data_IF_934933961236
#
_entry.id   IF_934933961236
#
_cell.length_a   1.000
_cell.length_b   1.000
_cell.length_c   1.000
_cell.angle_alpha   90.00
_cell.angle_beta   90.00
_cell.angle_gamma   90.00
#
_symmetry.space_group_name_H-M   'P 1'
#
loop_
_entity.id
_entity.type
_entity.pdbx_description
1 polymer ?
#
# COMPACT_ATOMS: atom_id res chain seq x y z
N UNK A 1 -11.94 -1.73 19.93
CA UNK A 1 -13.02 -1.78 20.63
C UNK A 1 -14.35 -1.34 19.32
N UNK A 2 -13.79 -0.27 18.66
CA UNK A 2 -14.62 0.09 17.61
C UNK A 2 -15.73 -1.28 16.86
N UNK A 3 -14.71 -2.39 16.21
CA UNK A 3 -14.70 -2.78 15.29
C UNK A 3 -16.08 -3.62 16.25
N UNK A 4 -15.72 -4.41 17.44
CA UNK A 4 -16.80 -5.13 18.57
C UNK A 4 -18.46 -3.94 18.73
N UNK A 5 -17.98 -3.15 18.59
CA UNK A 5 -19.47 -2.66 18.59
C UNK A 5 -19.97 -2.28 17.75
N UNK A 6 -19.49 -2.69 16.61
CA UNK A 6 -20.02 -2.87 15.33
C UNK A 6 -20.51 -4.08 14.72
N UNK A 7 -20.49 -5.25 15.85
CA UNK A 7 -20.92 -6.03 16.15
C UNK A 7 -19.72 -7.50 15.42
N UNK A 8 -18.97 -6.93 15.22
CA UNK A 8 -17.43 -7.79 14.92
C UNK A 8 -17.32 -9.06 16.05
N UNK A 9 -16.56 -9.95 15.43
CA UNK A 9 -16.26 -11.19 16.76
C UNK A 9 -14.90 -11.42 16.44
N UNK A 10 -14.15 -11.84 17.75
CA UNK A 10 -12.89 -12.11 17.75
C UNK A 10 -12.70 -13.43 17.89
N UNK A 11 -11.80 -13.34 17.02
CA UNK A 11 -11.11 -15.24 16.87
C UNK A 11 -9.21 -14.80 17.08
N UNK A 12 -9.21 -15.65 18.26
CA UNK A 12 -8.02 -15.98 18.79
C UNK A 12 -6.86 -16.63 17.55
N UNK A 13 -7.76 -17.35 16.74
CA UNK A 13 -6.51 -18.30 15.68
C UNK A 13 -7.31 -18.12 14.24
N UNK A 14 -6.61 -18.19 12.99
CA UNK A 14 -7.24 -17.93 11.48
C UNK A 14 -7.97 -19.62 11.71
N UNK A 15 -7.41 -20.52 12.20
CA UNK A 15 -8.02 -21.74 12.18
C UNK A 15 -9.59 -21.93 12.62
N UNK A 16 -10.09 -21.12 13.56
CA UNK A 16 -11.46 -20.61 14.42
C UNK A 16 -12.29 -19.61 13.14
N UNK A 17 -11.30 -18.83 12.83
CA UNK A 17 -11.83 -17.88 11.31
C UNK A 17 -12.83 -19.16 10.85
N UNK A 18 -11.55 -19.43 9.89
CA UNK A 18 -11.80 -20.58 9.17
C UNK A 18 -12.97 -21.50 8.86
N UNK A 19 -13.15 -22.05 10.09
CA UNK A 19 -14.24 -23.28 10.63
C UNK A 19 -16.20 -21.92 11.00
N UNK A 20 -15.67 -20.82 10.84
CA UNK A 20 -16.86 -19.97 10.56
C UNK A 20 -17.34 -19.04 9.36
N UNK A 21 -16.26 -18.58 8.87
CA UNK A 21 -16.44 -17.89 7.71
C UNK A 21 -16.16 -18.54 6.08
N UNK A 22 -16.93 -18.53 5.38
CA UNK A 22 -16.60 -18.97 3.69
C UNK A 22 -16.08 -18.32 3.13
N UNK A 23 -15.71 -17.22 3.19
CA UNK A 23 -15.07 -15.79 2.73
C UNK A 23 -13.91 -15.41 4.37
N UNK A 24 -12.54 -15.53 3.40
CA UNK A 24 -11.82 -14.71 4.19
C UNK A 24 -10.80 -13.36 3.72
N UNK A 25 -10.84 -12.25 4.04
CA UNK A 25 -9.83 -11.37 3.84
C UNK A 25 -8.36 -11.31 4.84
N UNK A 26 -7.27 -11.69 3.61
CA UNK A 26 -6.11 -11.48 4.77
C UNK A 26 -5.36 -10.43 3.97
N UNK A 27 -5.52 -9.35 4.76
CA UNK A 27 -4.76 -7.95 5.11
C UNK A 27 -4.06 -8.04 6.25
N UNK A 28 -2.59 -8.54 5.83
CA UNK A 28 -1.63 -8.92 6.87
C UNK A 28 -0.21 -7.79 5.93
N UNK A 29 0.79 -7.49 6.92
CA UNK A 29 1.80 -6.82 6.59
C UNK A 29 2.84 -7.04 5.46
N UNK A 30 3.14 -9.02 5.41
CA UNK A 30 3.96 -9.17 4.37
C UNK A 30 3.45 -10.72 3.82
N UNK A 31 4.35 -11.08 2.80
CA UNK A 31 3.78 -12.63 2.08
C UNK A 31 4.15 -14.17 3.25
N UNK A 32 5.14 -13.50 4.30
CA UNK A 32 5.83 -14.24 5.43
C UNK A 32 4.67 -14.79 6.07
N UNK A 33 3.56 -14.03 6.62
CA UNK A 33 2.49 -13.59 6.78
C UNK A 33 1.14 -14.22 6.64
N UNK A 34 1.19 -14.00 5.24
CA UNK A 34 -0.16 -14.93 4.67
C UNK A 34 0.34 -16.63 4.64
N UNK A 35 1.87 -16.85 3.97
CA UNK A 35 2.11 -17.86 4.02
C UNK A 35 1.37 -18.89 5.31
N UNK A 36 1.75 -18.43 6.69
CA UNK A 36 2.00 -18.49 7.72
C UNK A 36 0.26 -19.26 8.38
N UNK A 37 -0.66 -18.36 7.72
CA UNK A 37 -1.82 -18.76 7.93
C UNK A 37 -2.43 -19.57 7.07
N UNK A 38 -2.27 -19.77 6.22
CA UNK A 38 -2.89 -20.75 5.06
C UNK A 38 -2.97 -22.17 4.98
N UNK A 39 -2.29 -22.44 6.17
CA UNK A 39 -2.20 -23.78 6.51
C UNK A 39 -3.31 -24.29 7.35
N UNK A 40 -3.82 -23.40 8.02
CA UNK A 40 -4.80 -23.31 9.10
C UNK A 40 -6.22 -23.42 8.40
N UNK A 41 -6.18 -22.37 7.23
CA UNK A 41 -7.75 -22.34 6.42
C UNK A 41 -7.73 -23.30 5.40
N UNK A 42 -6.21 -24.29 5.02
CA UNK A 42 -6.66 -25.58 4.07
C UNK A 42 -6.95 -26.61 4.78
N UNK A 43 -7.09 -26.67 6.21
CA UNK A 43 -7.17 -27.58 6.92
C UNK A 43 -8.86 -27.59 7.24
N UNK A 44 -9.70 -26.46 7.09
CA UNK A 44 -10.89 -26.58 7.09
C UNK A 44 -12.03 -27.28 6.46
N UNK A 45 -12.91 -27.84 6.67
CA UNK A 45 -13.84 -28.34 5.40
C UNK A 45 -14.83 -27.94 5.87
N UNK A 46 -15.73 -27.22 4.69
CA UNK A 46 -15.43 -26.79 2.97
C UNK A 46 -13.90 -26.14 3.62
N UNK A 47 -12.92 -25.62 2.51
CA UNK A 47 -11.81 -24.73 2.71
C UNK A 47 -12.73 -23.26 2.42
N UNK A 48 -12.44 -21.72 3.07
CA UNK A 48 -12.96 -21.09 2.65
C UNK A 48 -12.37 -20.16 1.89
N UNK A 49 -12.88 -19.11 0.68
CA UNK A 49 -12.54 -19.07 -0.29
C UNK A 49 -11.72 -17.15 0.19
N UNK A 50 -10.31 -17.10 0.02
CA UNK A 50 -9.30 -16.47 0.28
C UNK A 50 -9.17 -15.12 -0.40
N UNK A 51 -9.63 -14.07 -0.49
CA UNK A 51 -9.06 -12.71 -0.73
C UNK A 51 -7.84 -12.14 -0.25
N UNK A 52 -6.92 -12.38 -1.00
CA UNK A 52 -5.48 -11.98 -0.55
C UNK A 52 -5.50 -10.49 -0.71
N UNK A 53 -5.33 -9.15 -0.12
CA UNK A 53 -4.82 -8.19 0.02
C UNK A 53 -3.93 -7.34 0.08
N UNK A 54 -2.72 -8.20 0.86
CA UNK A 54 -1.43 -8.05 1.03
C UNK A 54 -0.75 -7.88 -0.42
N UNK A 55 0.27 -6.80 -0.13
CA UNK A 55 1.09 -6.27 -1.47
C UNK A 55 2.48 -7.04 -1.01
N UNK A 56 2.52 -7.87 -1.89
CA UNK A 56 3.59 -9.61 -1.76
C UNK A 56 4.44 -9.29 -3.25
N UNK A 57 5.19 -9.63 -3.07
CA UNK A 57 6.21 -9.61 -4.52
C UNK A 57 5.82 -10.53 -5.47
N UNK A 58 5.87 -10.51 -6.52
CA UNK A 58 5.03 -11.53 -7.79
C UNK A 58 5.52 -13.05 -7.49
N UNK A 59 6.59 -13.28 -6.99
CA UNK A 59 7.30 -14.42 -6.93
C UNK A 59 6.80 -15.46 -5.64
N UNK A 60 6.73 -14.42 -4.41
CA UNK A 60 6.18 -14.90 -3.01
C UNK A 60 4.24 -15.24 -3.58
N UNK A 61 3.14 -14.09 -4.35
CA UNK A 61 2.12 -14.60 -4.16
C UNK A 61 2.05 -15.94 -5.05
N UNK A 62 3.09 -15.92 -6.22
CA UNK A 62 2.89 -17.45 -7.18
C UNK A 62 3.06 -18.15 -6.25
N UNK A 63 4.56 -18.68 -5.34
CA UNK A 63 4.39 -19.63 -4.29
C UNK A 63 3.21 -19.99 -3.64
N UNK A 64 2.30 -19.06 -3.08
CA UNK A 64 1.00 -18.89 -2.60
C UNK A 64 0.26 -19.25 -2.77
N UNK A 65 -0.38 -19.13 -4.09
CA UNK A 65 -1.19 -19.50 -4.63
C UNK A 65 -1.02 -20.85 -5.39
N UNK A 66 0.07 -21.58 -5.47
CA UNK A 66 0.42 -23.14 -5.65
C UNK A 66 0.55 -23.98 -4.74
N UNK A 67 0.71 -22.98 -3.32
CA UNK A 67 0.39 -23.81 -2.07
C UNK A 67 -1.39 -23.70 -2.19
N UNK A 68 -1.93 -22.83 -2.28
CA UNK A 68 -3.76 -22.60 -2.14
C UNK A 68 -4.33 -23.88 -3.01
N UNK A 69 -3.63 -23.85 -4.40
CA UNK A 69 -3.93 -24.62 -5.44
C UNK A 69 -3.97 -26.24 -5.14
N UNK A 70 -2.73 -26.37 -4.48
CA UNK A 70 -2.30 -28.09 -3.89
C UNK A 70 -3.45 -28.29 -2.91
N UNK A 71 -3.89 -27.57 -2.20
CA UNK A 71 -4.47 -27.48 -0.79
C UNK A 71 -5.60 -27.05 -1.37
N UNK A 72 -6.38 -27.24 -2.51
CA UNK A 72 -7.82 -26.99 -3.10
C UNK A 72 -8.48 -25.99 -2.18
N UNK A 73 -7.89 -25.00 -1.95
CA UNK A 73 -7.89 -23.78 -1.25
C UNK A 73 -8.40 -22.98 -2.45
N UNK A 74 -9.87 -21.99 -2.65
CA UNK A 74 -10.13 -21.09 -3.52
C UNK A 74 -9.18 -19.94 -3.25
N UNK A 75 -8.41 -19.45 -4.18
CA UNK A 75 -7.90 -18.08 -3.97
C UNK A 75 -7.17 -17.24 -4.94
N UNK A 76 -7.75 -15.89 -4.40
CA UNK A 76 -7.58 -15.06 -5.08
C UNK A 76 -6.18 -13.72 -4.66
N UNK A 77 -5.79 -13.37 -5.59
CA UNK A 77 -5.16 -11.91 -5.00
C UNK A 77 -5.96 -11.04 -5.76
N UNK A 78 -5.68 -9.62 -4.41
CA UNK A 78 -6.90 -8.29 -4.45
C UNK A 78 -6.16 -7.26 -4.14
N UNK A 79 -4.73 -6.75 -3.97
CA UNK A 79 -4.06 -5.72 -3.83
C UNK A 79 -5.00 -4.36 -3.78
N UNK A 80 -5.22 -3.73 -2.72
CA UNK A 80 -6.02 -2.43 -3.14
C UNK A 80 -5.07 -0.78 -3.21
N UNK A 81 -5.39 -0.45 -4.23
CA UNK A 81 -4.70 1.03 -4.37
C UNK A 81 -6.05 1.74 -3.60
N UNK A 82 -5.62 2.32 -2.81
CA UNK A 82 -5.98 3.59 -1.69
C UNK A 82 -5.63 3.26 -0.18
N UNK A 83 -6.09 4.38 0.31
CA UNK A 83 -6.29 4.65 1.44
C UNK A 83 -7.16 4.06 2.34
N UNK A 84 -7.25 3.43 3.67
CA UNK A 84 -8.14 2.92 5.05
C UNK A 84 -9.47 3.99 4.54
N UNK A 85 -8.80 5.20 4.40
CA UNK A 85 -10.20 5.82 4.56
C UNK A 85 -10.72 5.90 2.89
N UNK A 86 -10.20 5.97 1.75
CA UNK A 86 -10.86 5.43 0.47
C UNK A 86 -11.71 4.28 0.43
N UNK A 87 -10.97 2.95 0.99
CA UNK A 87 -11.92 1.86 1.34
C UNK A 87 -13.23 2.10 1.73
N UNK A 88 -13.36 2.74 3.30
CA UNK A 88 -14.74 3.07 4.09
C UNK A 88 -15.02 3.58 3.18
N UNK A 89 -14.40 4.73 2.34
CA UNK A 89 -15.96 5.55 1.00
C UNK A 89 -15.89 4.59 0.14
N UNK A 90 -15.57 3.37 -0.13
CA UNK A 90 -15.95 2.59 -1.54
C UNK A 90 -14.79 3.71 -2.60
N UNK A 91 -14.26 4.47 -2.85
CA UNK A 91 -13.68 4.93 -3.80
C UNK A 91 -12.09 4.13 -3.73
N UNK A 92 -11.54 3.20 -3.45
CA UNK A 92 -10.58 2.45 -3.48
C UNK A 92 -10.61 1.61 -4.36
N UNK A 93 -9.35 1.43 -4.85
CA UNK A 93 -9.61 -0.01 -5.87
C UNK A 93 -9.14 -0.96 -5.92
N UNK A 94 -10.00 -2.11 -6.26
CA UNK A 94 -8.47 -3.35 -5.95
C UNK A 94 -8.29 -3.92 -7.40
N UNK A 95 -7.31 -4.41 -7.35
CA UNK A 95 -6.48 -4.83 -8.61
C UNK A 95 -6.82 -6.43 -8.48
N UNK A 96 -7.88 -7.25 -9.12
CA UNK A 96 -8.12 -8.31 -8.65
C UNK A 96 -7.50 -9.55 -9.74
N UNK A 97 -6.84 -10.42 -9.44
CA UNK A 97 -5.98 -11.75 -10.36
C UNK A 97 -6.41 -12.88 -9.36
N UNK A 98 -6.35 -14.29 -10.61
CA UNK A 98 -6.92 -15.14 -10.13
C UNK A 98 -7.98 -15.85 -11.37
N UNK A 99 -8.31 -17.07 -10.59
CA UNK A 99 -9.24 -18.03 -11.28
C UNK A 99 -11.02 -17.25 -11.47
N UNK A 100 -11.62 -16.70 -12.46
CA UNK A 100 -12.08 -16.56 -13.43
C UNK A 100 -13.69 -16.82 -12.59
N UNK A 101 -13.65 -17.87 -12.16
CA UNK A 101 -14.65 -18.26 -11.15
C UNK A 101 -14.91 -18.27 -9.85
N UNK A 102 -13.37 -18.49 -9.30
CA UNK A 102 -13.62 -17.89 -7.74
C UNK A 102 -13.31 -16.26 -7.78
N UNK A 103 -13.31 -15.37 -8.54
CA UNK A 103 -13.42 -13.90 -8.85
C UNK A 103 -14.69 -13.82 -8.82
N UNK A 104 -15.56 -14.80 -9.79
CA UNK A 104 -16.87 -14.44 -9.56
C UNK A 104 -17.62 -15.43 -8.03
N UNK A 105 -17.19 -15.98 -7.04
CA UNK A 105 -17.57 -16.18 -6.22
C UNK A 105 -17.19 -15.28 -5.40
N UNK A 106 -16.26 -14.75 -5.00
CA UNK A 106 -15.98 -13.21 -4.59
C UNK A 106 -16.16 -11.93 -4.50
N UNK A 107 -17.60 -12.09 -5.38
CA UNK A 107 -18.30 -10.49 -5.96
C UNK A 107 -18.70 -10.03 -5.19
N UNK A 108 -19.80 -10.67 -3.94
CA UNK A 108 -20.34 -10.25 -3.27
C UNK A 108 -19.50 -9.65 -1.88
N UNK A 109 -18.34 -9.90 -1.46
CA UNK A 109 -17.56 -10.36 -0.68
C UNK A 109 -16.55 -8.30 -1.58
N UNK A 110 -16.10 -8.21 -2.48
CA UNK A 110 -15.67 -7.59 -3.40
C UNK A 110 -16.21 -6.48 -3.25
N UNK A 111 -17.58 -6.60 -3.93
CA UNK A 111 -18.05 -5.26 -3.85
C UNK A 111 -19.10 -4.33 -2.41
N UNK A 112 -18.58 -5.02 -1.46
CA UNK A 112 -18.60 -4.57 -0.30
C UNK A 112 -17.01 -3.77 0.15
N UNK A 113 -16.18 -4.79 -0.27
CA UNK A 113 -14.82 -4.08 0.16
C UNK A 113 -14.10 -3.14 -0.72
N UNK A 114 -14.30 -3.19 -1.95
CA UNK A 114 -13.85 -2.63 -2.89
C UNK A 114 -14.57 -2.33 -3.99
N UNK A 115 -15.94 -1.68 -4.08
CA UNK A 115 -16.77 -2.14 -5.39
C UNK A 115 -15.80 -1.40 -6.71
N UNK A 116 -14.93 -0.48 -6.63
CA UNK A 116 -14.16 -0.40 -7.91
C UNK A 116 -12.89 -1.61 -8.06
N UNK A 117 -13.10 -2.60 -8.80
CA UNK A 117 -11.92 -3.25 -9.23
C UNK A 117 -11.47 -3.43 -10.78
N UNK A 118 -10.41 -3.61 -11.04
CA UNK A 118 -9.63 -3.94 -12.48
C UNK A 118 -9.37 -5.41 -12.42
N UNK A 119 -9.89 -6.30 -13.06
CA UNK A 119 -9.34 -7.79 -13.48
C UNK A 119 -8.24 -7.40 -14.62
N UNK A 120 -6.54 -8.02 -13.62
CA UNK A 120 -5.87 -8.14 -14.39
C UNK A 120 -5.15 -9.03 -14.47
N UNK A 121 -6.13 -10.85 -14.82
CA UNK A 121 -6.05 -12.13 -15.17
C UNK A 121 -4.97 -12.50 -14.25
N UNK A 122 -4.37 -13.12 -14.73
CA UNK A 122 -3.48 -14.35 -14.16
C UNK A 122 -2.83 -13.92 -12.72
N UNK A 123 -3.00 -14.65 -11.33
CA UNK A 123 -2.20 -14.81 -10.38
C UNK A 123 -0.79 -14.07 -10.45
N UNK A 124 -0.42 -13.31 -9.97
CA UNK A 124 1.10 -12.28 -9.92
C UNK A 124 0.71 -10.94 -10.54
N UNK A 125 0.06 -11.07 -11.49
CA UNK A 125 -0.63 -9.74 -12.31
C UNK A 125 -0.55 -8.71 -11.80
N UNK A 126 -1.57 -9.02 -10.38
CA UNK A 126 -2.14 -7.60 -9.48
C UNK A 126 -0.84 -7.10 -8.88
N UNK A 127 -0.19 -7.91 -8.49
CA UNK A 127 1.05 -7.84 -7.49
C UNK A 127 2.19 -7.22 -8.44
N UNK A 128 2.23 -7.19 -9.58
CA UNK A 128 3.13 -6.86 -10.71
C UNK A 128 2.69 -5.10 -10.88
N UNK A 129 1.27 -5.44 -10.76
CA UNK A 129 0.26 -4.30 -11.41
C UNK A 129 0.63 -3.04 -10.12
N UNK A 130 0.17 -3.66 -8.96
CA UNK A 130 0.80 -3.05 -7.66
C UNK A 130 2.06 -1.83 -7.33
N UNK A 131 2.75 -2.94 -7.85
CA UNK A 131 4.34 -2.37 -7.33
C UNK A 131 4.23 -1.55 -8.39
N UNK A 132 4.05 -1.19 -9.23
CA UNK A 132 3.83 -0.39 -10.89
C UNK A 132 3.44 0.81 -10.59
N UNK A 133 1.95 0.44 -9.86
CA UNK A 133 1.36 2.34 -9.58
C UNK A 133 1.89 2.69 -8.12
N UNK A 134 2.41 1.56 -7.38
CA UNK A 134 3.24 2.34 -6.03
C UNK A 134 4.87 3.16 -6.46
N UNK A 135 5.12 2.38 -6.79
CA UNK A 135 6.41 2.97 -7.37
C UNK A 135 6.11 4.82 -7.87
N UNK A 136 5.16 5.36 -9.33
CA UNK A 136 4.67 6.12 -9.39
C UNK A 136 3.64 6.71 -8.33
N UNK A 137 3.13 6.44 -7.38
CA UNK A 137 2.23 6.58 -6.27
C UNK A 137 3.49 7.61 -5.51
N UNK A 138 4.46 6.80 -5.13
CA UNK A 138 5.89 7.06 -4.00
C UNK A 138 6.24 8.36 -4.77
N UNK A 139 6.98 8.27 -6.04
CA UNK A 139 7.66 9.36 -6.57
C UNK A 139 7.12 10.70 -6.57
N UNK A 140 5.92 10.30 -6.75
CA UNK A 140 4.79 11.61 -7.00
C UNK A 140 4.88 12.12 -5.93
N UNK A 141 4.86 11.54 -4.36
CA UNK A 141 4.61 12.38 -3.30
C UNK A 141 5.60 13.16 -2.80
N UNK A 142 7.16 12.37 -3.14
CA UNK A 142 8.48 12.62 -2.96
C UNK A 142 8.54 14.27 -4.16
N UNK A 143 7.90 13.78 -5.21
CA UNK A 143 8.12 15.17 -6.00
C UNK A 143 7.72 16.31 -5.21
N UNK A 144 6.17 16.08 -4.72
CA UNK A 144 5.32 17.12 -4.23
C UNK A 144 6.45 17.37 -2.75
N UNK A 145 6.60 16.87 -2.01
CA UNK A 145 7.60 17.23 -0.84
C UNK A 145 8.63 17.76 -1.23
N UNK A 146 9.66 17.72 -2.32
CA UNK A 146 10.43 18.53 -2.72
C UNK A 146 9.73 19.94 -3.37
N UNK A 147 8.99 19.87 -4.00
CA UNK A 147 8.47 21.22 -4.42
C UNK A 147 7.57 22.09 -3.63
N UNK A 148 7.16 21.41 -2.74
CA UNK A 148 6.87 22.29 -1.57
C UNK A 148 8.11 23.11 -0.46
N UNK A 149 8.76 22.15 -0.48
CA UNK A 149 9.97 22.79 0.30
C UNK A 149 11.09 23.74 -0.44
N UNK A 150 11.08 23.78 -1.99
CA UNK A 150 11.64 24.41 -2.72
C UNK A 150 10.58 25.77 -2.78
N UNK A 151 9.18 25.61 -2.81
CA UNK A 151 8.11 27.02 -2.64
C UNK A 151 8.77 27.65 -0.87
N UNK A 152 8.57 26.79 0.01
CA UNK A 152 9.19 27.29 1.46
C UNK A 152 10.97 28.62 1.14
N UNK A 153 11.45 27.04 0.72
CA UNK A 153 12.84 28.15 0.10
C UNK A 153 13.03 29.88 -0.17
N UNK A 154 11.95 29.59 -1.47
CA UNK A 154 11.83 30.49 -2.14
C UNK A 154 11.00 31.99 -1.75
N UNK A 155 10.56 31.84 -0.54
CA UNK A 155 9.57 32.77 0.37
C UNK A 155 8.14 31.99 0.02
N UNK A 156 7.84 31.42 -0.63
CA UNK A 156 6.26 31.44 -1.58
C UNK A 156 5.41 30.86 -0.23
N UNK A 157 3.98 31.47 -0.37
CA UNK A 157 3.06 30.89 0.98
C UNK A 157 2.73 29.31 -0.03
N UNK A 158 3.04 28.22 1.42
CA UNK A 158 2.57 27.18 0.83
C UNK A 158 1.58 26.52 0.46
N UNK A 159 0.38 27.33 1.27
CA UNK A 159 -0.93 27.23 0.89
C UNK A 159 -1.10 27.54 -0.66
N UNK A 160 -0.87 28.64 -1.20
CA UNK A 160 -0.90 29.16 -2.40
C UNK A 160 -0.40 28.39 -3.73
N UNK A 161 0.90 27.89 -2.80
CA UNK A 161 1.91 27.02 -4.08
C UNK A 161 0.98 26.08 -4.28
N UNK A 162 0.46 25.18 -2.96
CA UNK A 162 -0.26 23.85 -3.47
C UNK A 162 -1.32 23.88 -4.06
N UNK A 163 -2.37 25.17 -3.69
CA UNK A 163 -3.40 25.29 -4.31
C UNK A 163 -3.31 25.52 -6.18
N UNK A 164 -1.75 26.11 -6.34
CA UNK A 164 -1.82 26.63 -7.78
C UNK A 164 -1.67 25.23 -8.95
N UNK A 165 -0.21 24.21 -7.84
CA UNK A 165 0.24 23.20 -8.61
C UNK A 165 -0.72 22.59 -8.26
N UNK A 166 -1.71 22.18 -7.67
CA UNK A 166 -3.14 21.49 -8.63
C UNK A 166 -4.13 22.01 -9.71
N UNK A 167 -3.74 22.91 -10.37
CA UNK A 167 -4.72 23.19 -11.52
C UNK A 167 -3.85 23.17 -12.29
N UNK A 168 -2.32 22.54 -12.11
CA UNK A 168 -1.51 23.01 -13.39
C UNK A 168 -1.25 21.34 -14.03
N UNK A 169 -0.65 21.44 -14.90
CA UNK A 169 0.10 19.91 -15.04
C UNK A 169 0.65 19.58 -13.96
N UNK A 170 1.22 19.63 -13.04
CA UNK A 170 1.81 18.35 -12.21
C UNK A 170 1.11 17.77 -11.52
N UNK A 171 -0.35 18.31 -11.50
CA UNK A 171 -1.14 17.67 -10.48
C UNK A 171 -1.02 16.29 -10.39
N UNK A 172 -1.30 15.51 -9.89
CA UNK A 172 -1.39 14.19 -9.08
C UNK A 172 -2.24 14.07 -7.43
N UNK A 173 -2.83 12.88 -7.26
CA UNK A 173 -4.36 12.64 -6.44
C UNK A 173 -3.23 12.82 -4.94
N UNK A 174 -2.46 12.60 -4.96
CA UNK A 174 -1.11 12.65 -3.80
C UNK A 174 -1.24 13.95 -3.30
N UNK A 175 -1.19 15.22 -4.14
CA UNK A 175 -1.68 16.48 -3.61
C UNK A 175 -2.86 17.06 -2.54
N UNK A 176 -3.53 16.03 -2.95
CA UNK A 176 -4.69 16.00 -2.49
C UNK A 176 -5.07 15.30 -0.98
N UNK A 177 -4.09 14.55 -1.09
CA UNK A 177 -4.36 13.60 0.44
C UNK A 177 -3.01 13.71 1.37
N UNK A 178 -1.96 14.05 0.29
CA UNK A 178 -0.19 14.40 1.32
C UNK A 178 -0.26 16.12 1.35
N UNK A 179 -0.81 16.72 0.37
CA UNK A 179 -0.07 18.12 0.54
C UNK A 179 -0.68 19.27 1.77
N UNK A 180 -1.96 18.96 2.25
CA UNK A 180 -1.90 19.59 3.67
C UNK A 180 -1.46 18.93 4.81
N UNK A 181 -1.14 17.79 4.75
CA UNK A 181 -0.50 16.94 6.32
C UNK A 181 0.75 17.95 5.99
N UNK A 182 1.83 17.54 5.14
CA UNK A 182 2.91 18.15 4.49
C UNK A 182 3.12 19.50 4.96
N UNK A 183 2.02 20.76 4.90
CA UNK A 183 2.00 22.03 4.78
C UNK A 183 1.76 21.98 6.56
N UNK A 184 0.65 21.19 7.46
CA UNK A 184 0.22 21.54 8.63
C UNK A 184 1.53 20.66 9.31
N UNK A 185 2.11 19.90 9.17
CA UNK A 185 3.21 19.03 10.09
C UNK A 185 2.34 17.94 10.79
N UNK A 186 0.99 17.65 10.03
CA UNK A 186 0.24 16.44 10.34
C UNK A 186 0.82 15.24 10.37
N UNK A 187 1.65 14.63 10.93
CA UNK A 187 2.12 13.09 10.59
C UNK A 187 1.24 12.44 11.01
N UNK A 188 0.11 12.43 11.58
CA UNK A 188 -0.63 11.23 12.25
C UNK A 188 -1.40 10.09 11.19
N UNK A 189 -1.24 8.71 11.64
CA UNK A 189 -1.07 7.97 9.95
C UNK A 189 -2.20 7.60 9.72
N UNK A 190 -2.05 7.50 8.02
CA UNK A 190 -3.10 7.01 7.07
C UNK A 190 -2.50 6.15 6.20
N UNK A 191 -0.63 6.07 6.15
CA UNK A 191 -0.09 5.19 5.30
C UNK A 191 1.13 5.39 6.24
N UNK A 192 2.11 3.92 6.95
CA UNK A 192 2.86 4.22 7.50
C UNK A 192 4.10 4.49 6.79
N UNK A 193 4.98 5.43 7.20
CA UNK A 193 6.54 5.13 6.73
C UNK A 193 7.42 4.11 6.36
N UNK A 194 7.47 2.64 7.37
CA UNK A 194 7.99 1.99 7.56
C UNK A 194 7.02 0.95 6.30
N UNK A 195 5.55 1.20 6.20
CA UNK A 195 4.87 0.41 5.15
C UNK A 195 5.39 0.79 3.81
N UNK A 196 5.37 1.99 3.43
CA UNK A 196 6.12 3.02 2.29
C UNK A 196 7.36 2.75 1.92
N UNK A 197 8.36 2.57 3.20
CA UNK A 197 10.05 1.87 2.69
C UNK A 197 9.78 0.41 1.94
N UNK A 198 9.52 -0.24 2.90
CA UNK A 198 9.45 -1.99 2.48
C UNK A 198 8.60 -1.89 0.94
N UNK A 199 7.45 -1.38 0.41
CA UNK A 199 7.01 -1.11 -1.02
C UNK A 199 7.95 -1.08 -2.15
N UNK A 200 9.07 0.36 -1.49
CA UNK A 200 10.06 0.90 -2.34
C UNK A 200 11.00 -0.12 -2.63
N UNK A 201 11.19 -1.00 -1.05
CA UNK A 201 12.28 -2.23 -1.06
C UNK A 201 11.67 -3.12 -2.01
N UNK A 202 11.10 -3.21 -1.68
CA UNK A 202 10.21 -4.63 -2.81
C UNK A 202 9.85 -4.23 -4.28
N UNK A 203 9.78 -2.94 -4.83
CA UNK A 203 10.21 -2.55 -5.77
C UNK A 203 11.40 -2.27 -6.49
N UNK A 204 12.23 -1.84 -5.43
CA UNK A 204 13.88 -2.22 -6.18
C UNK A 204 14.16 -3.50 -6.25
N UNK A 205 13.75 -4.65 -5.43
CA UNK A 205 14.34 -5.54 -5.40
C UNK A 205 13.70 -6.10 -7.01
N UNK A 206 12.59 -6.36 -6.94
CA UNK A 206 11.87 -6.59 -8.32
C UNK A 206 12.34 -6.25 -9.73
N UNK A 207 12.58 -4.81 -9.56
CA UNK A 207 13.25 -4.10 -10.80
C UNK A 207 14.92 -4.82 -11.07
N UNK A 208 15.50 -5.19 -10.09
CA UNK A 208 17.06 -6.06 -10.24
C UNK A 208 16.76 -6.76 -10.87
N UNK A 209 15.87 -7.91 -10.42
CA UNK A 209 15.60 -9.32 -10.73
C UNK A 209 15.16 -8.99 -12.65
N UNK A 210 14.65 -8.02 -12.52
CA UNK A 210 14.37 -7.45 -14.26
C UNK A 210 15.62 -7.26 -14.84
N UNK A 211 16.83 -6.74 -14.18
CA UNK A 211 17.87 -6.05 -14.53
C UNK A 211 17.57 -4.08 -15.31
N UNK A 212 16.33 -4.23 -13.99
CA UNK A 212 16.10 -2.76 -14.75
C UNK A 212 16.59 -2.16 -13.44
N UNK A 213 17.45 -0.39 -13.78
CA UNK A 213 17.50 0.77 -12.36
C UNK A 213 16.37 1.68 -12.04
N UNK A 214 16.13 1.91 -11.00
CA UNK A 214 15.33 2.51 -10.76
C UNK A 214 15.81 3.75 -10.22
N UNK A 215 16.76 4.69 -10.83
CA UNK A 215 16.98 5.94 -9.73
C UNK A 215 16.48 6.73 -9.01
N UNK A 216 15.30 7.33 -9.62
CA UNK A 216 14.08 8.24 -8.88
C UNK A 216 13.14 7.08 -7.61
N UNK A 217 13.45 5.97 -7.68
CA UNK A 217 12.69 5.09 -6.28
C UNK A 217 14.08 4.57 -5.35
N UNK A 218 15.25 4.91 -5.69
CA UNK A 218 16.51 4.49 -5.17
C UNK A 218 16.57 5.97 -4.19
N UNK A 219 16.49 6.89 -4.53
CA UNK A 219 16.77 7.88 -3.74
C UNK A 219 15.99 8.60 -2.99
N UNK A 220 14.28 8.18 -3.43
CA UNK A 220 13.11 8.63 -2.78
C UNK A 220 13.05 7.28 -1.27
N UNK A 221 14.15 5.88 -1.50
CA UNK A 221 13.78 5.25 -0.53
C UNK A 221 14.96 5.75 0.67
N UNK A 222 15.67 6.02 0.38
CA UNK A 222 16.83 7.04 1.32
C UNK A 222 16.28 8.28 1.75
N UNK A 223 15.51 8.64 1.26
CA UNK A 223 14.44 9.78 1.95
C UNK A 223 13.62 9.21 3.36
N UNK A 224 12.70 8.15 2.53
CA UNK A 224 12.13 7.15 3.84
C UNK A 224 12.82 6.97 4.86
N UNK A 225 14.05 6.47 4.74
CA UNK A 225 14.73 5.61 5.87
C UNK A 225 15.34 7.56 6.60
N UNK A 226 15.55 8.02 6.30
CA UNK A 226 15.95 9.76 6.39
C UNK A 226 14.98 10.17 7.06
N UNK A 227 13.39 9.41 6.72
CA UNK A 227 12.37 10.02 7.37
C UNK A 227 11.85 9.65 8.70
N UNK A 228 12.27 7.90 8.24
CA UNK A 228 11.92 7.19 9.45
C UNK A 228 12.90 7.73 10.85
N UNK A 229 14.17 7.49 10.48
CA UNK A 229 14.86 8.36 11.38
C UNK A 229 14.56 9.90 12.30
N UNK A 230 14.30 10.48 12.05
CA UNK A 230 13.64 11.44 12.04
C UNK A 230 12.03 11.54 12.87
N UNK A 231 11.30 10.85 12.23
CA UNK A 231 10.03 11.00 13.29
C UNK A 231 9.61 9.45 13.20
N UNK A 232 10.09 8.79 13.37
CA UNK A 232 9.87 7.10 13.44
C UNK A 232 8.76 6.28 12.33
N UNK A 233 9.06 4.97 12.81
CA UNK A 233 8.34 4.06 11.20
C UNK A 233 6.93 3.92 10.85
N UNK A 234 6.01 5.17 12.33
CA UNK A 234 4.53 4.89 12.38
C UNK A 234 4.04 5.98 12.32
N UNK A 235 4.90 6.84 11.54
CA UNK A 235 4.11 8.26 11.23
C UNK A 235 4.33 8.11 9.70
N UNK A 236 2.88 9.09 9.15
CA UNK A 236 2.20 9.39 8.13
C UNK A 236 3.74 9.42 6.84
N UNK A 237 3.29 8.70 5.75
CA UNK A 237 4.03 8.69 4.54
C UNK A 237 4.29 10.25 4.10
N UNK A 238 3.62 11.11 4.33
CA UNK A 238 3.93 12.95 4.42
C UNK A 238 4.96 13.40 5.28
N UNK A 239 5.68 12.87 5.78
CA UNK A 239 6.90 12.72 6.92
C UNK A 239 7.79 13.08 6.29
N UNK A 240 8.06 12.41 4.76
CA UNK A 240 9.02 12.16 3.92
C UNK A 240 9.84 13.74 3.68
N UNK A 241 9.07 14.62 3.63
CA UNK A 241 8.94 16.30 3.64
C UNK A 241 10.29 16.44 4.82
N UNK A 242 10.10 15.87 5.96
CA UNK A 242 11.42 16.52 6.70
C UNK A 242 12.08 15.87 6.51
N UNK A 243 12.74 14.95 6.04
CA UNK A 243 13.83 14.67 5.46
C UNK A 243 15.02 15.60 4.23
N UNK A 244 13.83 16.14 3.71
CA UNK A 244 14.30 17.30 2.65
C UNK A 244 14.38 18.70 3.36
N UNK A 245 13.93 18.95 4.24
CA UNK A 245 14.09 20.34 5.11
C UNK A 245 15.09 20.02 6.21
N UNK A 246 15.73 18.85 6.80
CA UNK A 246 16.36 18.91 7.66
C UNK A 246 18.03 18.91 7.01
N UNK A 247 17.86 18.50 5.29
CA UNK A 247 19.05 18.47 4.12
C UNK A 247 19.01 20.38 4.08
N UNK A 248 18.21 20.98 4.50
CA UNK A 248 18.70 22.60 4.33
C UNK A 248 18.98 23.04 5.26
N UNK A 249 19.39 22.45 6.02
CA UNK A 249 19.74 23.16 7.85
C UNK A 249 21.61 22.97 7.28
N UNK A 250 21.69 21.88 6.90
CA UNK A 250 23.10 21.90 6.69
C UNK A 250 24.04 22.48 5.84
N UNK A 251 23.82 23.21 5.06
CA UNK A 251 24.64 23.92 3.62
C UNK A 251 24.50 25.44 4.16
N UNK A 252 23.96 25.99 5.35
CA UNK A 252 23.82 27.09 5.89
C UNK A 252 24.97 27.52 7.17
N UNK A 253 25.70 26.61 7.75
CA UNK A 253 26.67 26.83 8.45
C UNK A 253 27.83 27.13 7.54
N UNK A 254 28.30 26.64 6.67
CA UNK A 254 29.55 26.73 5.09
C UNK A 254 29.65 27.51 4.53
N UNK A 255 28.45 28.35 4.29
CA UNK A 255 28.34 29.83 3.38
C UNK A 255 28.60 31.12 4.52
#
# INVERSE_FOLDING_TARGET
DGLRASGAEFAAFAADVAARCRVIVIAVYDAAQVEGLLPDLANTRPPPLVICTTTCAPGEITVIAEFAARSRLPFIEAPISGTSAEVGAGTATALVAGDADIIAAAAATLDVLCPRRINVGAIGNASRTKLAINLILQNNRAALAEGLALAEALGLDGATFLATARQSAAYSKVMDSKGPKMLARDFSPQSHLAQTLKDAELILREAGRCGLRLPLTSVQAELLRAAIALRGPDSDSAAVIEAIRAGRSQDKEHS
#
